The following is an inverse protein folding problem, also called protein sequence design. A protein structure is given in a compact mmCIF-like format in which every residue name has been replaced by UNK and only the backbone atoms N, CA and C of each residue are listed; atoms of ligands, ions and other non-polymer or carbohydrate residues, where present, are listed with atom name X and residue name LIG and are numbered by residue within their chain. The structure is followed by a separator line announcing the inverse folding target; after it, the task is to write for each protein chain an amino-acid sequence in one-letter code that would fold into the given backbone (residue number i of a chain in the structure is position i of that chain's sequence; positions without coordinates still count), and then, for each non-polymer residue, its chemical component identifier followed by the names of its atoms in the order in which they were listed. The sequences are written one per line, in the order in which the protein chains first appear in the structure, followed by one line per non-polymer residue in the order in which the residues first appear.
data_IF_853728188164
#
_entry.id   IF_853728188164
#
_cell.length_a   1.000
_cell.length_b   1.000
_cell.length_c   1.000
_cell.angle_alpha   90.00
_cell.angle_beta   90.00
_cell.angle_gamma   90.00
#
_symmetry.space_group_name_H-M   'P 1'
#
loop_
_entity.id
_entity.type
_entity.pdbx_description
1 polymer ?
#
# COMPACT_ATOMS: atom_id res chain seq x y z
N UNK A 1 2.93 29.03 38.03
CA UNK A 1 3.01 28.77 36.54
C UNK A 1 3.71 27.70 36.19
N UNK A 2 3.29 26.57 35.22
CA UNK A 2 3.96 25.45 34.81
C UNK A 2 4.15 26.11 33.74
N UNK A 3 5.18 25.78 33.18
CA UNK A 3 5.56 25.66 31.94
C UNK A 3 4.59 24.63 31.08
N UNK A 4 3.63 24.69 29.79
CA UNK A 4 3.07 23.40 29.31
C UNK A 4 4.58 23.02 28.43
N UNK A 5 5.30 21.86 28.85
CA UNK A 5 6.04 21.01 27.78
C UNK A 5 5.45 21.00 26.30
N UNK A 6 6.71 21.64 25.47
CA UNK A 6 6.24 21.72 24.11
C UNK A 6 6.66 20.60 23.42
N UNK A 7 5.66 19.59 22.89
CA UNK A 7 5.77 18.62 22.37
C UNK A 7 7.02 18.14 21.79
N UNK A 8 7.64 17.00 21.59
CA UNK A 8 8.92 16.37 21.57
C UNK A 8 7.82 15.38 20.52
N UNK A 9 7.93 15.28 19.55
CA UNK A 9 7.25 14.90 18.26
C UNK A 9 6.87 15.31 17.07
N UNK A 10 7.68 16.72 17.09
CA UNK A 10 7.53 17.94 15.45
C UNK A 10 7.65 17.49 14.27
N UNK A 11 9.07 16.20 14.11
CA UNK A 11 9.41 15.88 12.55
C UNK A 11 8.38 15.51 11.40
N UNK A 12 8.43 15.51 10.25
CA UNK A 12 7.38 15.15 9.19
C UNK A 12 7.99 13.63 9.38
N UNK A 13 7.22 12.59 8.42
CA UNK A 13 7.34 11.48 7.96
C UNK A 13 8.41 11.86 6.89
N UNK A 14 9.67 10.96 7.19
CA UNK A 14 10.38 10.43 5.82
C UNK A 14 10.06 9.54 4.73
N UNK A 15 9.44 9.42 3.59
CA UNK A 15 8.76 9.02 2.72
C UNK A 15 9.86 8.13 1.93
N UNK A 16 9.72 6.74 2.36
CA UNK A 16 10.39 5.14 1.87
C UNK A 16 9.78 5.00 0.47
N UNK A 17 10.01 5.11 -0.81
CA UNK A 17 9.25 4.33 -1.70
C UNK A 17 9.75 3.04 -2.03
N UNK A 18 8.72 1.77 -2.16
CA UNK A 18 9.06 0.86 -2.42
C UNK A 18 7.95 -0.47 -3.04
N UNK A 19 8.26 -1.34 -3.24
CA UNK A 19 7.20 -1.78 -4.36
C UNK A 19 7.14 -3.54 -3.52
N UNK A 20 6.24 -3.78 -3.15
CA UNK A 20 6.11 -5.36 -2.14
C UNK A 20 5.52 -6.47 -2.62
N UNK A 21 5.41 -6.26 -4.27
CA UNK A 21 5.05 -7.38 -5.21
C UNK A 21 5.74 -7.38 -6.56
N UNK A 22 6.27 -8.49 -6.46
CA UNK A 22 7.23 -8.49 -7.69
C UNK A 22 7.72 -10.13 -8.17
N UNK A 23 8.23 -10.15 -9.00
CA UNK A 23 8.45 -11.82 -9.52
C UNK A 23 9.63 -12.04 -10.27
N UNK A 24 10.03 -13.35 -9.91
CA UNK A 24 11.47 -13.62 -10.19
C UNK A 24 11.71 -15.10 -10.27
N UNK A 25 11.23 -15.99 -11.28
CA UNK A 25 10.80 -17.67 -10.97
C UNK A 25 11.70 -18.04 -11.73
N UNK A 26 12.78 -17.54 -12.07
CA UNK A 26 14.35 -17.93 -12.75
C UNK A 26 15.61 -17.23 -12.01
N UNK A 27 16.48 -18.08 -11.05
CA UNK A 27 17.28 -18.35 -10.91
C UNK A 27 18.68 -17.13 -11.19
N UNK A 28 18.74 -17.75 -12.57
CA UNK A 28 19.29 -17.12 -13.21
C UNK A 28 19.28 -15.68 -13.53
N UNK A 29 18.02 -15.10 -13.53
CA UNK A 29 17.56 -13.94 -14.13
C UNK A 29 17.53 -12.81 -12.90
N UNK A 30 18.46 -13.21 -11.53
CA UNK A 30 18.66 -12.97 -10.72
C UNK A 30 19.37 -11.14 -10.83
N UNK A 31 20.35 -11.00 -11.63
CA UNK A 31 21.29 -10.43 -11.97
C UNK A 31 20.16 -9.03 -12.90
N UNK A 32 19.51 -9.68 -13.81
CA UNK A 32 18.89 -8.88 -14.18
C UNK A 32 17.46 -8.09 -13.90
N UNK A 33 16.75 -8.47 -12.72
CA UNK A 33 15.81 -8.50 -11.83
C UNK A 33 16.51 -7.08 -11.55
N UNK A 34 17.42 -7.47 -10.32
CA UNK A 34 18.59 -6.23 -10.11
C UNK A 34 18.79 -4.83 -11.03
N UNK A 35 19.28 -5.17 -11.70
CA UNK A 35 19.32 -4.04 -12.69
C UNK A 35 18.35 -3.43 -13.37
N UNK A 36 16.84 -3.78 -13.35
CA UNK A 36 15.61 -3.14 -13.53
C UNK A 36 15.02 -2.44 -12.57
N UNK A 37 15.74 -2.34 -11.39
CA UNK A 37 14.85 -1.82 -9.82
C UNK A 37 15.39 -0.43 -10.15
N UNK A 38 14.41 0.63 -10.57
CA UNK A 38 14.19 1.59 -10.29
C UNK A 38 15.20 2.31 -9.14
N UNK A 39 15.89 3.01 -9.25
CA UNK A 39 16.85 3.89 -8.42
C UNK A 39 16.50 4.43 -7.35
N UNK A 40 15.42 5.18 -7.30
CA UNK A 40 14.58 5.77 -6.09
C UNK A 40 13.91 4.67 -4.89
N UNK A 41 13.95 3.30 -5.60
CA UNK A 41 13.17 2.63 -4.78
C UNK A 41 14.34 2.56 -3.57
N UNK A 42 13.63 2.53 -1.94
CA UNK A 42 14.20 2.43 -0.93
C UNK A 42 14.30 1.00 -0.60
N UNK A 43 13.27 0.03 -0.90
CA UNK A 43 13.31 -1.40 -0.68
C UNK A 43 12.19 -2.33 -1.65
N UNK A 44 12.09 -3.66 -1.85
CA UNK A 44 11.39 -4.23 -2.42
C UNK A 44 11.20 -5.66 -1.95
N UNK A 45 10.07 -6.28 -2.13
CA UNK A 45 10.15 -7.41 -1.71
C UNK A 45 10.43 -8.89 -3.13
N UNK A 46 10.59 -9.74 -3.18
CA UNK A 46 10.23 -11.13 -3.84
C UNK A 46 9.55 -11.63 -3.17
N UNK A 47 8.09 -11.98 -3.85
CA UNK A 47 6.85 -12.33 -3.54
C UNK A 47 6.74 -13.24 -5.02
N UNK A 48 7.08 -15.01 -5.00
CA UNK A 48 6.26 -15.23 -6.09
C UNK A 48 5.19 -16.20 -5.43
N UNK A 49 4.72 -16.25 -6.79
CA UNK A 49 3.40 -17.07 -6.38
C UNK A 49 3.92 -18.78 -5.62
N UNK A 50 2.87 -18.82 -4.57
CA UNK A 50 3.03 -19.88 -3.28
C UNK A 50 3.11 -21.94 -4.34
N UNK A 51 2.49 -21.63 -5.13
CA UNK A 51 1.84 -22.77 -5.59
C UNK A 51 3.26 -23.26 -6.87
N UNK A 52 3.43 -22.48 -7.22
CA UNK A 52 4.89 -22.87 -7.90
C UNK A 52 6.17 -23.09 -7.27
N UNK A 53 6.75 -24.50 -8.31
CA UNK A 53 8.16 -25.22 -7.53
C UNK A 53 9.40 -24.08 -6.97
N UNK A 54 9.46 -23.06 -7.64
CA UNK A 54 10.55 -22.22 -7.55
C UNK A 54 10.33 -21.45 -6.74
N UNK A 55 9.07 -20.88 -5.89
CA UNK A 55 8.89 -20.91 -4.62
C UNK A 55 9.29 -21.18 -3.64
N UNK A 56 9.42 -22.52 -3.33
CA UNK A 56 10.58 -22.93 -2.61
C UNK A 56 11.30 -23.49 -2.44
N UNK A 57 12.13 -22.15 -3.30
CA UNK A 57 13.64 -22.62 -3.31
C UNK A 57 14.22 -20.70 -3.54
N UNK A 58 12.95 -19.91 -3.69
CA UNK A 58 12.84 -18.50 -3.61
C UNK A 58 14.18 -17.66 -2.27
N UNK A 59 14.18 -18.24 -1.42
CA UNK A 59 15.00 -18.13 -0.19
C UNK A 59 16.71 -17.67 -0.60
N UNK A 60 16.84 -18.67 -1.98
CA UNK A 60 18.96 -18.40 -2.52
C UNK A 60 18.63 -17.19 -3.63
N UNK A 61 17.24 -16.90 -4.31
CA UNK A 61 17.13 -15.60 -5.13
C UNK A 61 16.98 -14.65 -3.62
N UNK A 62 15.87 -14.60 -3.01
CA UNK A 62 16.00 -13.59 -1.59
C UNK A 62 17.52 -13.27 -0.98
N UNK A 63 18.64 -14.19 -1.16
CA UNK A 63 19.85 -14.02 -0.83
C UNK A 63 21.03 -13.75 -1.48
N UNK A 64 20.72 -13.91 -2.63
CA UNK A 64 21.38 -13.47 -4.16
C UNK A 64 21.23 -11.50 -4.38
N UNK A 65 19.78 -11.44 -4.12
CA UNK A 65 19.06 -10.26 -4.36
C UNK A 65 19.82 -9.17 -2.91
N UNK A 66 19.94 -9.87 -2.02
CA UNK A 66 20.41 -8.83 -0.94
C UNK A 66 22.25 -8.59 -1.00
N UNK A 67 22.55 -9.55 -1.89
CA UNK A 67 24.47 -9.27 -2.04
C UNK A 67 24.04 -8.51 -3.21
N UNK A 68 23.16 -8.31 -4.29
CA UNK A 68 23.58 -7.56 -5.16
C UNK A 68 23.01 -6.18 -5.31
N UNK A 69 21.72 -6.26 -4.54
CA UNK A 69 20.95 -4.62 -4.08
C UNK A 69 20.93 -3.83 -3.20
N UNK A 70 22.41 -3.65 -2.90
CA UNK A 70 22.87 -2.90 -1.52
C UNK A 70 22.41 -1.48 -0.96
N UNK A 71 22.16 -1.12 -2.25
CA UNK A 71 21.92 0.87 -2.28
C UNK A 71 19.93 0.50 -1.36
N UNK A 72 19.07 -0.49 -1.17
CA UNK A 72 17.95 -0.70 -0.69
C UNK A 72 18.01 -2.06 -0.08
N UNK A 73 16.33 -1.77 0.76
CA UNK A 73 16.32 -2.89 1.24
C UNK A 73 15.57 -4.56 0.41
N UNK A 74 16.21 -5.65 0.48
CA UNK A 74 15.39 -6.53 -0.06
C UNK A 74 14.31 -7.59 1.17
N UNK A 75 13.06 -8.01 0.70
CA UNK A 75 12.35 -8.09 1.59
C UNK A 75 12.17 -9.94 1.48
N UNK A 76 11.47 -10.49 2.18
CA UNK A 76 10.72 -12.05 1.42
C UNK A 76 9.37 -11.97 1.74
N UNK A 77 9.03 -12.40 0.52
CA UNK A 77 7.45 -13.00 0.35
C UNK A 77 6.77 -14.24 0.23
N UNK A 78 5.84 -13.77 0.00
CA UNK A 78 4.69 -15.12 -1.26
C UNK A 78 3.10 -14.27 -1.85
N UNK A 79 3.47 -14.39 -2.64
CA UNK A 79 2.29 -14.33 -3.74
C UNK A 79 0.80 -15.24 -3.30
N UNK A 80 0.36 -15.66 -2.20
CA UNK A 80 -0.67 -16.43 -1.74
C UNK A 80 -1.59 -16.52 -2.39
N UNK A 81 -2.38 -17.62 -2.76
CA UNK A 81 -3.32 -18.15 -3.47
C UNK A 81 -4.37 -18.55 -2.78
N UNK A 82 -5.09 -17.00 -1.92
CA UNK A 82 -5.47 -16.68 -1.03
C UNK A 82 -7.30 -17.51 -1.06
N UNK A 83 -7.44 -18.09 -0.25
CA UNK A 83 -9.11 -18.68 0.44
C UNK A 83 -9.90 -17.78 0.43
N UNK A 84 -11.02 -17.76 -0.44
CA UNK A 84 -11.91 -17.34 -0.89
C UNK A 84 -12.14 -15.57 -1.47
N UNK A 85 -11.11 -15.34 -2.33
CA UNK A 85 -10.53 -13.81 -2.70
C UNK A 85 -9.36 -14.22 -4.40
N UNK A 86 -8.85 -13.69 -4.29
CA UNK A 86 -7.72 -13.36 -5.42
C UNK A 86 -6.12 -13.38 -5.07
N UNK A 87 -5.63 -12.85 -5.08
CA UNK A 87 -4.11 -13.07 -4.43
C UNK A 87 -3.74 -12.02 -3.56
N UNK A 88 -3.08 -11.91 -2.71
CA UNK A 88 -2.56 -11.86 -1.38
C UNK A 88 -1.03 -11.70 -1.23
N UNK A 89 -0.03 -10.52 -1.12
CA UNK A 89 0.87 -11.04 -0.79
C UNK A 89 1.29 -10.96 0.64
N UNK A 90 1.96 -11.86 1.28
CA UNK A 90 2.48 -12.11 2.52
C UNK A 90 3.88 -11.42 2.40
N UNK A 91 4.52 -10.33 3.31
CA UNK A 91 5.61 -10.48 3.29
C UNK A 91 6.13 -10.30 4.19
N UNK A 92 7.51 -10.66 4.54
CA UNK A 92 7.99 -11.20 5.75
C UNK A 92 9.35 -9.95 6.64
N UNK A 93 9.50 -9.37 7.60
CA UNK A 93 10.35 -8.30 7.46
C UNK A 93 11.91 -9.53 7.96
N UNK A 94 12.84 -9.15 7.26
CA UNK A 94 13.98 -10.03 6.88
C UNK A 94 14.60 -10.62 8.44
N UNK A 95 14.14 -12.02 8.93
CA UNK A 95 14.46 -13.02 9.64
C UNK A 95 15.15 -14.32 8.96
N UNK A 96 16.00 -15.18 10.20
CA UNK A 96 16.35 -16.04 9.65
C UNK A 96 15.51 -17.62 9.48
N UNK A 97 13.86 -17.22 9.40
CA UNK A 97 13.37 -18.41 9.47
C UNK A 97 11.95 -17.97 8.19
N UNK A 98 12.28 -16.16 7.44
CA UNK A 98 11.33 -16.46 7.21
C UNK A 98 10.71 -16.79 5.86
N UNK A 99 11.60 -17.80 5.38
CA UNK A 99 11.65 -18.73 4.47
C UNK A 99 10.79 -19.79 4.78
N UNK A 100 11.01 -20.41 5.89
CA UNK A 100 10.28 -21.73 7.04
C UNK A 100 8.61 -20.87 7.00
N UNK A 101 8.38 -19.48 7.27
CA UNK A 101 7.33 -19.80 7.66
C UNK A 101 6.67 -18.93 6.35
N UNK A 102 6.92 -18.41 4.93
CA UNK A 102 6.42 -18.75 4.25
C UNK A 102 5.93 -20.03 3.52
N UNK A 103 6.76 -21.14 3.36
CA UNK A 103 6.58 -22.20 3.26
C UNK A 103 5.63 -23.36 3.92
N UNK A 104 6.05 -22.90 5.04
CA UNK A 104 4.43 -23.07 5.63
C UNK A 104 3.18 -22.91 5.45
N UNK A 105 2.74 -21.62 5.34
CA UNK A 105 2.07 -20.64 4.53
C UNK A 105 1.24 -21.30 3.50
N UNK A 106 2.41 -21.21 2.35
CA UNK A 106 2.04 -21.90 0.90
C UNK A 106 1.22 -23.43 0.91
N UNK A 107 2.08 -24.21 1.75
CA UNK A 107 2.40 -25.88 1.76
C UNK A 107 0.62 -26.23 2.67
N UNK A 108 0.55 -25.07 3.62
CA UNK A 108 -0.84 -25.62 4.52
C UNK A 108 -1.88 -24.90 3.73
N UNK A 109 -1.70 -23.85 2.88
CA UNK A 109 -3.12 -23.26 2.81
C UNK A 109 -3.10 -22.22 1.51
N UNK A 110 -2.21 -22.44 0.37
CA UNK A 110 -2.55 -21.97 -0.55
C UNK A 110 -3.86 -22.99 -1.73
N UNK A 111 -4.33 -22.34 -2.14
CA UNK A 111 -5.35 -22.89 -2.60
C UNK A 111 -5.21 -23.51 -4.04
N UNK A 112 -4.34 -23.61 -4.66
CA UNK A 112 -3.94 -23.94 -5.94
C UNK A 112 -2.52 -25.19 -5.94
N UNK A 113 -2.07 -25.41 -4.72
CA UNK A 113 -1.02 -26.39 -3.84
C UNK A 113 -1.67 -27.65 -4.11
N UNK A 114 -1.46 -28.88 -4.16
CA UNK A 114 -2.04 -29.80 -4.13
C UNK A 114 -1.72 -30.58 -2.52
N UNK A 115 -2.91 -30.61 -2.13
CA UNK A 115 -2.63 -31.18 -0.21
C UNK A 115 -2.81 -30.16 0.97
N UNK A 116 -3.24 -28.74 0.19
CA UNK A 116 -2.95 -27.79 0.74
C UNK A 116 -4.79 -27.78 1.40
N UNK A 117 -4.70 -27.20 2.34
CA UNK A 117 -6.50 -26.91 3.28
C UNK A 117 -6.83 -25.36 3.22
N UNK A 118 -7.05 -24.81 1.96
CA UNK A 118 -7.17 -23.50 2.28
C UNK A 118 -8.40 -23.05 2.98
N UNK A 119 -7.83 -22.29 3.89
CA UNK A 119 -8.38 -21.82 4.97
C UNK A 119 -7.90 -20.34 5.50
N UNK A 120 -9.35 -19.39 5.67
CA UNK A 120 -8.43 -17.89 6.30
C UNK A 120 -8.02 -18.00 7.24
N UNK A 121 -9.38 -18.25 8.57
CA UNK A 121 -9.07 -18.67 10.15
C UNK A 121 -7.42 -19.43 10.51
N UNK A 122 -7.40 -20.68 9.80
CA UNK A 122 -6.19 -21.11 10.19
C UNK A 122 -5.06 -20.81 9.37
N UNK A 123 -4.88 -20.03 8.48
CA UNK A 123 -4.00 -19.99 7.53
C UNK A 123 -3.48 -18.32 8.18
N UNK A 124 -4.79 -17.49 9.16
CA UNK A 124 -4.43 -16.19 9.64
C UNK A 124 -3.81 -16.94 11.04
N UNK A 125 -4.33 -17.82 11.58
CA UNK A 125 -3.87 -18.05 12.99
C UNK A 125 -2.41 -18.74 12.76
N UNK A 126 -1.84 -19.16 11.40
CA UNK A 126 -0.57 -19.86 11.85
C UNK A 126 0.70 -18.30 11.62
N UNK A 127 -0.03 -17.17 10.43
CA UNK A 127 0.86 -16.43 10.74
C UNK A 127 0.59 -15.74 12.06
N UNK A 128 -0.15 -15.61 13.09
CA UNK A 128 -0.21 -15.33 14.51
C UNK A 128 0.46 -15.55 15.56
N UNK A 129 0.83 -17.09 15.13
CA UNK A 129 1.93 -17.78 15.82
C UNK A 129 3.73 -17.00 15.47
N UNK A 130 3.26 -16.62 14.93
CA UNK A 130 5.07 -16.01 14.34
C UNK A 130 5.46 -14.74 15.42
N UNK A 131 6.28 -14.81 16.03
CA UNK A 131 6.46 -13.89 17.21
C UNK A 131 6.59 -12.39 16.71
N UNK A 132 6.26 -11.32 16.79
CA UNK A 132 5.78 -10.04 16.49
C UNK A 132 7.20 -9.39 16.04
N UNK A 133 8.29 -9.60 16.03
CA UNK A 133 9.11 -9.14 15.25
C UNK A 133 9.37 -9.53 13.89
N UNK A 134 9.12 -11.14 13.64
CA UNK A 134 9.49 -11.66 12.77
C UNK A 134 7.59 -11.67 12.14
N UNK A 135 7.00 -10.85 12.09
CA UNK A 135 5.11 -11.28 11.99
C UNK A 135 4.97 -10.31 10.38
N UNK A 136 4.57 -11.19 9.66
CA UNK A 136 4.76 -10.47 8.30
C UNK A 136 3.34 -9.43 8.50
N UNK A 137 3.23 -8.88 6.91
CA UNK A 137 2.17 -8.14 6.50
C UNK A 137 1.73 -8.85 5.28
N UNK A 138 0.16 -8.72 5.58
CA UNK A 138 -0.68 -9.52 4.55
C UNK A 138 -1.22 -8.35 3.71
N UNK A 139 -1.47 -7.96 2.53
CA UNK A 139 -2.05 -7.10 1.34
C UNK A 139 -2.90 -7.49 0.46
N UNK A 140 -3.67 -7.25 0.22
CA UNK A 140 -5.13 -8.12 -1.31
C UNK A 140 -4.44 -7.23 -2.20
N UNK A 141 -4.10 -7.88 -3.53
CA UNK A 141 -3.41 -7.99 -4.77
C UNK A 141 -4.59 -7.27 -5.24
N UNK A 142 -4.02 -6.31 -6.00
CA UNK A 142 -4.64 -5.90 -7.74
C UNK A 142 -6.43 -6.33 -7.80
N UNK A 143 -7.41 -5.95 -6.48
CA UNK A 143 -8.42 -6.06 -6.37
C UNK A 143 -9.42 -5.59 -8.23
N UNK A 144 -9.37 -5.99 -8.96
CA UNK A 144 -10.53 -6.23 -9.77
C UNK A 144 -11.31 -6.73 -9.47
N UNK A 145 -12.47 -5.95 -10.24
CA UNK A 145 -13.92 -7.06 -9.94
C UNK A 145 -14.20 -8.35 -9.49
N UNK A 146 -14.60 -8.58 -9.14
CA UNK A 146 -14.64 -10.05 -8.57
C UNK A 146 -14.02 -11.05 -7.95
N UNK A 147 -12.54 -10.19 -7.69
CA UNK A 147 -11.46 -10.81 -7.02
C UNK A 147 -11.88 -11.20 -5.51
N UNK A 148 -11.70 -9.41 -4.81
CA UNK A 148 -11.82 -9.28 -3.50
C UNK A 148 -13.08 -8.46 -3.01
N UNK A 149 -14.29 -9.22 -2.67
CA UNK A 149 -15.47 -8.67 -1.72
C UNK A 149 -15.41 -8.04 -0.43
N UNK A 150 -16.28 -6.98 0.25
CA UNK A 150 -15.79 -6.13 1.39
C UNK A 150 -16.06 -7.21 2.94
N UNK A 151 -16.95 -8.42 2.19
CA UNK A 151 -17.17 -9.15 3.62
C UNK A 151 -15.85 -10.62 3.65
N UNK A 152 -15.37 -10.83 2.73
CA UNK A 152 -14.01 -11.27 2.76
C UNK A 152 -13.17 -10.96 3.07
N UNK A 153 -12.75 -9.16 2.70
CA UNK A 153 -11.90 -8.63 3.61
C UNK A 153 -12.33 -8.62 5.12
N UNK A 154 -13.20 -8.22 5.26
CA UNK A 154 -13.98 -8.17 6.88
C UNK A 154 -13.57 -9.66 7.40
N UNK A 155 -13.74 -11.19 6.53
CA UNK A 155 -13.63 -12.03 7.58
C UNK A 155 -11.72 -12.43 7.51
N UNK A 156 -10.81 -11.73 7.06
CA UNK A 156 -9.16 -11.80 7.35
C UNK A 156 -8.65 -11.67 8.43
N UNK A 157 -9.20 -9.80 8.02
CA UNK A 157 -9.32 -8.76 9.55
C UNK A 157 -10.01 -9.39 10.52
N UNK A 158 -10.90 -9.88 10.67
CA UNK A 158 -11.88 -10.79 12.00
C UNK A 158 -10.58 -11.84 12.61
N UNK A 159 -10.04 -12.36 12.14
CA UNK A 159 -8.85 -13.52 12.25
C UNK A 159 -7.57 -13.06 12.54
N UNK A 160 -6.76 -10.92 12.28
CA UNK A 160 -5.99 -10.89 12.26
C UNK A 160 -5.76 -10.60 14.00
N UNK A 161 -4.86 -11.02 14.20
CA UNK A 161 -4.01 -10.72 15.56
C UNK A 161 -2.94 -10.69 15.33
N UNK A 162 -3.10 -9.10 15.67
CA UNK A 162 -1.74 -8.26 15.94
C UNK A 162 -1.55 -7.75 14.52
N UNK A 163 -2.12 -7.16 13.46
CA UNK A 163 -1.55 -6.46 12.59
C UNK A 163 -0.97 -6.98 11.46
N UNK A 164 -1.17 -8.06 11.10
CA UNK A 164 -1.22 -9.48 9.70
C UNK A 164 -1.74 -8.12 8.56
N UNK A 165 -3.27 -8.25 8.66
CA UNK A 165 -3.78 -7.39 7.38
C UNK A 165 -3.47 -5.70 7.37
N UNK A 166 -2.88 -5.58 6.22
CA UNK A 166 -2.48 -4.14 6.39
C UNK A 166 -3.16 -3.42 5.63
N UNK A 167 -3.51 -3.65 4.29
CA UNK A 167 -3.80 -3.32 2.99
C UNK A 167 -4.43 -3.80 1.68
N UNK A 168 -4.33 -3.14 1.06
CA UNK A 168 -4.84 -3.97 -0.59
C UNK A 168 -3.97 -2.48 -1.56
N UNK A 169 -4.10 -3.16 -2.66
CA UNK A 169 -3.13 -2.51 -3.74
C UNK A 169 -4.48 -1.68 -4.22
N UNK A 170 -4.24 -0.19 -4.77
CA UNK A 170 -5.25 0.93 -4.93
C UNK A 170 -5.69 0.88 -5.91
N UNK A 171 -4.52 -0.30 -7.00
CA UNK A 171 -4.33 -0.10 -8.77
C UNK A 171 -3.87 -1.32 -9.23
N UNK A 172 -3.79 -1.78 -10.09
CA UNK A 172 -3.52 -2.77 -11.12
C UNK A 172 -2.71 -2.89 -10.70
N UNK A 173 -1.12 -3.91 -10.86
CA UNK A 173 -0.47 -3.86 -11.22
C UNK A 173 -0.50 -4.47 -13.05
N UNK A 174 0.90 -5.01 -13.47
CA UNK A 174 0.51 -5.08 -14.75
C UNK A 174 0.66 -3.94 -15.46
N UNK A 175 1.43 -2.93 -15.75
CA UNK A 175 1.21 -1.82 -15.65
C UNK A 175 1.71 -1.50 -17.44
N UNK A 176 2.82 -2.02 -17.44
CA UNK A 176 3.25 -1.57 -18.96
C UNK A 176 2.46 -2.31 -20.34
N UNK A 177 1.45 -2.70 -20.06
CA UNK A 177 0.52 -3.53 -20.88
C UNK A 177 -0.76 -3.73 -21.07
N UNK A 178 -2.28 -3.28 -22.00
CA UNK A 178 -3.27 -3.37 -22.21
C UNK A 178 -4.14 -3.70 -20.97
N UNK A 179 -4.14 -4.58 -20.31
CA UNK A 179 -4.59 -5.38 -18.91
C UNK A 179 -4.54 -4.15 -17.52
N UNK A 180 -3.48 -3.78 -17.35
CA UNK A 180 -3.43 -2.78 -16.23
C UNK A 180 -3.97 -1.62 -16.30
N UNK A 181 -3.60 -1.19 -17.86
CA UNK A 181 -4.17 0.34 -18.46
C UNK A 181 -5.81 1.01 -19.12
N UNK A 182 -6.56 -0.49 -18.76
CA UNK A 182 -8.00 -0.69 -18.99
C UNK A 182 -8.66 -0.31 -18.32
N UNK A 183 -8.34 -0.14 -16.70
CA UNK A 183 -8.91 0.08 -15.65
C UNK A 183 -9.25 1.63 -15.20
N UNK A 184 -10.55 1.95 -15.33
CA UNK A 184 -11.19 3.24 -14.82
C UNK A 184 -10.60 2.97 -13.49
N UNK A 185 -9.55 4.56 -12.99
CA UNK A 185 -9.79 4.42 -11.73
C UNK A 185 -11.21 5.38 -10.46
N UNK A 186 -12.09 5.57 -11.46
CA UNK A 186 -12.82 6.06 -11.13
C UNK A 186 -13.97 5.03 -10.02
N UNK A 187 -14.01 3.80 -11.14
CA UNK A 187 -15.01 2.23 -10.68
C UNK A 187 -13.38 1.34 -10.70
N UNK A 188 -12.95 1.26 -10.57
CA UNK A 188 -11.52 0.54 -10.02
C UNK A 188 -11.74 0.05 -8.49
N UNK A 189 -12.03 -0.92 -7.86
CA UNK A 189 -12.94 -1.15 -6.69
C UNK A 189 -11.60 -0.99 -5.43
N UNK A 190 -9.75 -0.73 -6.06
CA UNK A 190 -9.21 -0.82 -4.54
C UNK A 190 -8.98 0.84 -4.11
N UNK A 191 -9.87 1.61 -4.86
CA UNK A 191 -9.74 3.17 -5.13
C UNK A 191 -10.73 4.34 -5.22
N UNK A 192 -11.77 3.96 -6.13
CA UNK A 192 -13.08 4.53 -6.49
C UNK A 192 -13.57 4.88 -4.69
N UNK A 193 -14.35 5.71 -4.73
CA UNK A 193 -15.46 6.68 -3.70
C UNK A 193 -16.02 5.23 -3.50
N UNK A 194 -16.33 4.83 -1.78
CA UNK A 194 -17.08 3.95 -1.73
C UNK A 194 -16.81 2.48 -2.40
N UNK A 195 -15.10 2.15 -2.85
CA UNK A 195 -15.43 0.88 -3.12
C UNK A 195 -14.49 -0.09 -1.32
N UNK A 196 -13.31 -0.65 -1.97
CA UNK A 196 -12.70 -1.48 -0.98
C UNK A 196 -12.17 -1.47 0.10
N UNK A 197 -11.30 -0.51 -0.11
CA UNK A 197 -10.53 0.47 1.11
C UNK A 197 -11.52 1.26 1.84
N UNK A 198 -12.91 2.21 1.22
CA UNK A 198 -13.30 2.46 2.03
C UNK A 198 -14.56 2.16 2.86
N UNK A 199 -14.85 0.87 2.46
CA UNK A 199 -15.29 0.07 3.59
C UNK A 199 -14.55 -0.54 4.79
N UNK A 200 -13.38 -0.62 3.90
CA UNK A 200 -12.00 -1.33 5.25
C UNK A 200 -11.80 -0.28 6.71
N UNK A 201 -12.02 1.19 5.75
CA UNK A 201 -12.00 1.92 7.24
C UNK A 201 -13.13 2.32 7.87
N UNK A 202 -14.19 2.31 7.40
CA UNK A 202 -15.12 1.66 7.99
C UNK A 202 -15.56 1.08 9.63
N UNK A 203 -15.01 -0.12 9.33
CA UNK A 203 -14.14 -1.09 10.65
C UNK A 203 -13.81 -0.80 11.10
N UNK A 204 -12.83 0.42 11.21
CA UNK A 204 -12.21 1.22 12.51
C UNK A 204 -10.49 1.40 12.57
N UNK A 205 -9.68 0.33 12.50
CA UNK A 205 -8.53 0.43 12.05
C UNK A 205 -7.50 1.14 10.54
N UNK A 206 -6.54 1.80 11.06
CA UNK A 206 -5.91 1.53 10.02
C UNK A 206 -5.53 1.03 8.96
N UNK A 207 -5.92 1.07 7.16
CA UNK A 207 -5.67 0.57 6.44
C UNK A 207 -4.81 1.29 5.34
N UNK A 208 -3.73 0.58 4.71
CA UNK A 208 -2.85 1.24 3.47
C UNK A 208 -3.26 0.58 2.46
N UNK A 209 -3.53 2.14 1.93
CA UNK A 209 -3.01 1.80 0.18
C UNK A 209 -1.73 2.30 -0.35
N UNK A 210 -2.19 0.68 -1.40
CA UNK A 210 -0.31 0.41 -1.59
C UNK A 210 -0.50 0.59 -2.96
N UNK A 211 0.69 0.78 -3.74
CA UNK A 211 0.92 0.34 -5.26
C UNK A 211 2.02 -0.22 -5.65
N UNK A 212 1.97 -1.53 -6.19
CA UNK A 212 2.72 -2.24 -6.63
C UNK A 212 3.13 -2.87 -8.32
N UNK A 213 4.11 -3.28 -9.08
CA UNK A 213 4.34 -3.25 -10.27
C UNK A 213 3.58 -4.71 -10.75
N UNK A 214 4.00 -6.04 -9.77
CA UNK A 214 3.16 -7.03 -10.09
C UNK A 214 4.28 -7.08 -11.30
N UNK A 215 5.26 -7.15 -11.19
CA UNK A 215 6.55 -7.09 -12.25
C UNK A 215 7.34 -8.73 -12.60
N UNK A 216 7.25 -8.68 -13.69
CA UNK A 216 7.76 -10.18 -13.82
C UNK A 216 9.02 -10.43 -14.90
N UNK A 217 10.08 -10.41 -14.26
CA UNK A 217 11.06 -10.52 -15.25
C UNK A 217 11.54 -11.43 -16.26
N UNK A 218 10.86 -12.69 -16.05
CA UNK A 218 10.82 -13.85 -16.97
C UNK A 218 9.64 -13.97 -17.74
N UNK A 219 8.75 -12.47 -17.94
CA UNK A 219 7.73 -12.59 -18.94
C UNK A 219 8.28 -11.78 -20.04
N UNK A 220 9.01 -10.70 -19.94
CA UNK A 220 8.89 -9.36 -20.41
C UNK A 220 9.42 -9.69 -22.29
N UNK A 221 10.10 -10.26 -22.64
CA UNK A 221 9.98 -11.10 -23.93
C UNK A 221 8.52 -11.04 -24.85
N UNK A 222 7.57 -11.15 -23.86
CA UNK A 222 6.46 -11.42 -24.61
C UNK A 222 5.35 -11.06 -23.81
N UNK A 223 5.56 -10.10 -22.61
CA UNK A 223 4.77 -9.53 -22.06
C UNK A 223 5.39 -8.25 -21.44
N UNK A 224 5.61 -7.53 -21.77
CA UNK A 224 6.05 -5.94 -21.45
C UNK A 224 5.85 -5.34 -20.46
N UNK A 225 6.46 -5.09 -19.29
CA UNK A 225 6.19 -4.74 -18.25
C UNK A 225 7.11 -3.51 -17.55
N UNK A 226 6.42 -2.61 -16.58
CA UNK A 226 7.69 -1.60 -15.84
C UNK A 226 8.29 -2.57 -15.13
N UNK A 227 9.35 -2.32 -14.91
CA UNK A 227 10.20 -2.64 -13.63
C UNK A 227 9.78 -1.94 -12.29
N UNK A 228 10.26 -2.82 -11.26
CA UNK A 228 9.87 -2.01 -9.34
C UNK A 228 10.30 -0.36 -9.67
N UNK A 229 8.80 0.04 -9.93
CA UNK A 229 9.49 1.48 -8.70
C UNK A 229 9.15 2.55 -10.02
N UNK A 230 9.64 1.99 -11.68
CA UNK A 230 9.52 2.95 -12.83
C UNK A 230 8.12 4.03 -12.58
N UNK A 231 6.92 3.03 -12.45
CA UNK A 231 5.87 3.49 -12.53
C UNK A 231 5.00 3.32 -11.04
N UNK A 232 4.19 2.35 -11.21
CA UNK A 232 4.00 2.29 -9.52
C UNK A 232 4.91 1.89 -8.48
N UNK A 233 4.57 2.75 -7.10
CA UNK A 233 4.86 2.29 -6.01
C UNK A 233 4.79 2.93 -4.72
N UNK A 234 4.89 2.55 -3.80
CA UNK A 234 4.11 2.51 -2.46
C UNK A 234 5.16 3.53 -1.83
N UNK A 235 4.77 4.73 -1.22
CA UNK A 235 5.38 5.33 -0.29
C UNK A 235 4.97 5.14 1.30
N UNK A 236 6.35 4.79 2.05
CA UNK A 236 5.78 4.37 3.11
C UNK A 236 6.25 5.31 4.35
N UNK A 237 5.60 5.78 5.41
CA UNK A 237 6.12 7.26 6.00
C UNK A 237 6.84 6.28 7.42
N UNK A 238 7.55 6.85 7.65
CA UNK A 238 8.71 6.15 9.14
C UNK A 238 9.46 7.82 9.48
N UNK A 239 9.70 6.95 10.77
CA UNK A 239 10.48 8.04 11.37
C UNK A 239 11.87 8.77 10.71
N UNK A 240 12.21 9.99 10.88
CA UNK A 240 13.36 10.88 9.66
C UNK A 240 14.34 10.01 10.74
N UNK A 241 15.53 9.45 9.47
CA UNK A 241 16.37 8.71 9.85
C UNK A 241 16.33 6.64 9.76
N UNK A 242 15.47 6.51 10.46
CA UNK A 242 14.58 5.11 10.75
C UNK A 242 14.49 4.59 9.39
N UNK A 243 15.56 4.19 8.49
CA UNK A 243 15.60 3.59 7.01
C UNK A 243 15.65 2.02 7.40
N UNK A 244 14.75 1.47 8.49
CA UNK A 244 14.43 -0.08 8.85
C UNK A 244 13.46 -0.50 8.22
N UNK A 245 13.65 -2.30 7.91
CA UNK A 245 12.60 -2.75 8.02
C UNK A 245 11.64 -3.17 9.08
N UNK A 246 11.77 -2.67 9.99
CA UNK A 246 11.10 -2.54 11.42
C UNK A 246 10.06 -0.90 11.26
N UNK A 247 10.89 -0.33 10.99
CA UNK A 247 10.02 1.32 10.52
C UNK A 247 9.11 1.07 9.34
N UNK A 248 9.83 0.48 8.28
CA UNK A 248 9.14 0.46 7.01
C UNK A 248 7.60 -0.78 7.72
N UNK A 249 7.34 -1.98 8.43
CA UNK A 249 6.41 -2.72 8.36
C UNK A 249 5.81 -1.71 9.40
N UNK A 250 6.30 -1.30 10.57
CA UNK A 250 5.65 -0.20 11.62
C UNK A 250 4.27 1.21 10.62
N UNK A 251 5.19 1.48 9.95
CA UNK A 251 4.27 2.44 8.78
C UNK A 251 3.44 1.85 7.97
N UNK A 252 3.50 0.85 7.43
CA UNK A 252 2.69 -0.28 6.66
C UNK A 252 1.08 -0.78 8.35
N UNK A 253 1.84 -1.24 9.20
CA UNK A 253 0.64 -1.38 10.11
C UNK A 253 -0.01 -0.30 10.74
N UNK A 254 0.61 0.87 10.88
CA UNK A 254 -0.23 1.96 10.86
C UNK A 254 -0.91 3.06 9.32
N UNK A 255 -1.08 2.34 8.61
CA UNK A 255 -1.65 3.12 7.58
C UNK A 255 -0.82 4.50 6.83
N UNK A 256 0.36 4.52 7.43
CA UNK A 256 1.14 5.63 6.77
C UNK A 256 1.69 5.32 5.54
N UNK A 257 1.04 5.53 4.71
CA UNK A 257 0.99 5.05 2.85
C UNK A 257 0.35 5.82 1.91
N UNK A 258 1.18 5.88 0.92
CA UNK A 258 0.52 6.36 -0.25
C UNK A 258 0.73 5.53 -1.40
N UNK A 259 -0.27 5.47 -1.84
CA UNK A 259 -0.60 4.26 -3.49
C UNK A 259 0.09 5.95 -4.72
N UNK A 260 1.35 5.53 -4.99
CA UNK A 260 1.31 6.17 -6.41
C UNK A 260 1.70 5.48 -7.94
N UNK A 261 1.09 6.26 -9.36
CA UNK A 261 1.55 6.08 -10.06
C UNK A 261 2.20 7.04 -11.17
N UNK A 262 3.28 6.92 -11.62
CA UNK A 262 4.27 7.38 -11.89
C UNK A 262 5.07 8.59 -10.48
N UNK A 263 6.06 9.67 -11.08
CA UNK A 263 6.60 10.64 -9.92
C UNK A 263 6.43 11.71 -10.32
N UNK A 264 5.17 11.82 -10.99
CA UNK A 264 4.96 13.42 -10.98
C UNK A 264 4.13 14.08 -9.99
N UNK A 265 3.70 13.76 -8.76
CA UNK A 265 3.22 14.43 -7.55
C UNK A 265 4.61 13.70 -6.20
N UNK A 266 5.14 15.12 -5.79
CA UNK A 266 5.69 14.90 -4.16
C UNK A 266 4.42 15.43 -3.30
N UNK A 267 4.82 14.56 -2.62
CA UNK A 267 3.85 15.33 -1.19
C UNK A 267 4.48 15.57 -0.15
N UNK A 268 3.81 16.80 0.22
CA UNK A 268 4.49 18.24 1.06
C UNK A 268 3.70 16.98 2.17
N UNK A 269 2.52 17.69 2.65
CA UNK A 269 2.18 16.31 4.02
C UNK A 269 0.46 16.30 3.77
N UNK A 270 -0.02 15.23 4.65
CA UNK A 270 -1.55 16.05 4.61
C UNK A 270 -1.72 15.11 6.42
N UNK A 271 -2.77 16.28 6.79
CA UNK A 271 -2.63 16.39 8.01
C UNK A 271 -4.34 16.85 8.28
N UNK A 272 -4.70 16.41 9.74
CA UNK A 272 -6.03 17.32 10.29
C UNK A 272 -5.45 18.39 11.33
N UNK A 273 -5.53 19.55 11.64
CA UNK A 273 -4.85 20.73 12.29
C UNK A 273 -6.25 21.22 13.10
N UNK A 274 -6.28 21.37 14.69
CA UNK A 274 -7.04 21.61 15.70
C UNK A 274 -6.67 22.15 16.80
N UNK A 275 -7.41 23.10 17.60
CA UNK A 275 -7.00 23.44 18.32
C UNK A 275 -5.84 23.08 19.70
N UNK A 276 -6.53 21.07 19.64
CA UNK A 276 -5.99 19.88 20.41
C UNK A 276 -4.44 19.50 19.69
N UNK A 277 -4.42 19.82 18.35
CA UNK A 277 -3.28 18.81 17.85
C UNK A 277 -3.27 19.07 16.54
N UNK A 278 -2.06 18.45 16.15
CA UNK A 278 -2.18 17.79 14.72
C UNK A 278 -2.16 16.01 14.67
N UNK A 279 -2.91 15.66 13.73
CA UNK A 279 -3.25 14.45 13.12
C UNK A 279 -2.39 14.18 11.97
N UNK A 280 -1.89 13.80 11.31
CA UNK A 280 -1.50 13.12 10.28
C UNK A 280 -1.83 11.75 9.77
N UNK A 281 -1.70 11.63 7.99
CA UNK A 281 -1.93 10.37 7.55
C UNK A 281 -1.34 8.77 8.73
N UNK A 282 -2.72 8.05 8.53
CA UNK A 282 -2.30 6.63 9.86
C UNK A 282 -2.75 7.03 11.09
N UNK A 283 -2.83 8.64 11.26
CA UNK A 283 -3.40 8.94 13.01
C UNK A 283 -4.52 8.85 13.07
N UNK A 284 -5.27 9.18 14.26
CA UNK A 284 -6.69 9.12 14.59
C UNK A 284 -7.37 11.07 14.90
N UNK A 285 -7.72 11.68 14.72
CA UNK A 285 -8.18 12.96 15.10
C UNK A 285 -9.39 12.68 15.70
N UNK A 286 -8.78 12.90 17.32
CA UNK A 286 -9.72 12.74 18.57
C UNK A 286 -10.54 13.75 18.42
N UNK A 287 -11.05 14.86 17.77
CA UNK A 287 -12.69 15.24 17.78
C UNK A 287 -12.31 16.64 17.84
N UNK A 288 -13.18 17.37 18.12
CA UNK A 288 -13.17 18.73 17.29
C UNK A 288 -13.12 19.15 15.76
N UNK A 289 -13.18 20.80 16.23
CA UNK A 289 -13.31 21.52 14.82
C UNK A 289 -11.90 21.71 14.35
N UNK A 290 -11.78 21.39 13.64
CA UNK A 290 -10.61 21.49 12.63
C UNK A 290 -10.45 21.42 11.19
N UNK A 291 -9.01 21.65 10.53
CA UNK A 291 -8.94 21.64 8.96
C UNK A 291 -7.90 20.83 8.81
N UNK A 292 -8.23 20.03 8.04
CA UNK A 292 -7.94 18.73 7.13
C UNK A 292 -7.08 20.22 5.97
N UNK A 293 -5.91 19.52 5.60
CA UNK A 293 -4.85 20.20 4.66
C UNK A 293 -4.10 19.57 4.30
N UNK A 294 -3.76 19.02 2.90
CA UNK A 294 -2.98 18.69 1.94
C UNK A 294 -2.10 18.96 1.09
N UNK A 295 -0.92 19.55 1.61
CA UNK A 295 0.36 20.14 0.52
C UNK A 295 1.00 19.32 -0.15
N UNK A 296 1.71 19.40 -1.54
CA UNK A 296 1.76 18.82 -2.53
C UNK A 296 2.53 19.71 -3.88
N UNK A 297 3.38 19.23 -4.43
CA UNK A 297 3.33 19.84 -5.45
C UNK A 297 3.93 18.95 -6.76
N UNK A 298 3.56 19.33 -7.79
CA UNK A 298 2.78 18.20 -9.28
C UNK A 298 3.89 18.87 -10.49
N UNK A 299 4.23 18.04 -10.80
CA UNK A 299 4.77 18.39 -12.06
C UNK A 299 3.98 18.77 -13.51
N UNK A 300 2.99 18.10 -13.38
CA UNK A 300 2.33 17.96 -14.83
C UNK A 300 0.58 18.64 -14.11
N UNK A 301 -0.02 19.09 -15.04
CA UNK A 301 -1.29 19.26 -14.41
C UNK A 301 -2.44 18.12 -14.03
N UNK A 302 -3.21 18.60 -13.40
CA UNK A 302 -4.10 18.08 -12.24
C UNK A 302 -5.33 17.90 -13.37
N UNK A 303 -6.23 17.21 -13.00
CA UNK A 303 -7.55 17.23 -13.84
C UNK A 303 -8.75 17.25 -12.28
N UNK A 304 -8.30 16.37 -10.96
CA UNK A 304 -8.88 16.70 -9.89
C UNK A 304 -8.05 15.76 -8.76
N UNK A 305 -8.25 17.06 -7.20
CA UNK A 305 -7.96 16.48 -6.07
C UNK A 305 -9.00 15.88 -5.41
N UNK A 306 -9.92 14.56 -5.08
CA UNK A 306 -10.71 14.62 -4.46
C UNK A 306 -10.40 14.36 -3.27
N UNK A 307 -10.93 14.70 -2.10
CA UNK A 307 -11.37 14.49 -0.48
C UNK A 307 -12.36 13.33 -0.72
N UNK A 308 -11.72 11.83 -0.21
CA UNK A 308 -12.96 11.03 0.06
C UNK A 308 -13.37 10.31 1.43
N UNK A 309 -14.34 10.23 1.80
CA UNK A 309 -14.48 9.76 3.13
C UNK A 309 -15.97 9.55 3.29
N UNK A 310 -15.86 9.78 5.03
CA UNK A 310 -17.12 9.64 5.24
C UNK A 310 -16.89 10.81 6.73
N UNK A 311 -17.64 11.83 7.25
CA UNK A 311 -17.59 12.65 8.13
C UNK A 311 -18.74 12.79 9.19
N UNK A 312 -19.35 12.01 8.95
CA UNK A 312 -20.73 11.90 9.73
C UNK A 312 -20.71 9.91 10.73
N UNK A 313 -19.96 9.17 9.54
CA UNK A 313 -19.53 8.05 10.04
C UNK A 313 -20.98 7.22 8.66
N UNK A 314 -21.57 8.27 7.85
CA UNK A 314 -22.38 7.04 6.71
C UNK A 314 -21.89 6.84 6.06
N UNK A 315 -22.31 7.03 4.61
CA UNK A 315 -22.03 6.07 3.36
C UNK A 315 -20.27 7.13 3.12
N UNK A 316 -19.31 6.11 2.66
CA UNK A 316 -18.21 6.94 1.96
C UNK A 316 -18.45 7.57 0.51
N UNK A 317 -17.88 8.37 0.07
CA UNK A 317 -18.22 9.26 -1.10
C UNK A 317 -16.87 10.39 -0.96
N UNK A 318 -16.82 11.18 -2.34
CA UNK A 318 -16.33 12.66 -2.21
C UNK A 318 -16.87 13.70 -1.19
N UNK A 319 -16.50 14.16 -0.48
CA UNK A 319 -16.76 14.85 0.54
C UNK A 319 -16.40 16.81 0.07
N UNK A 320 -15.53 16.69 -1.07
CA UNK A 320 -14.67 17.69 -1.19
C UNK A 320 -14.49 17.47 -2.63
N UNK A 321 -14.25 18.23 -3.23
CA UNK A 321 -12.99 18.23 -4.89
C UNK A 321 -12.41 19.77 -4.75
N UNK A 322 -11.35 19.86 -5.21
CA UNK A 322 -11.04 20.58 -5.96
C UNK A 322 -10.53 20.58 -7.24
N UNK A 323 -10.68 21.50 -8.27
CA UNK A 323 -11.11 21.21 -10.10
C UNK A 323 -9.41 21.48 -10.34
N UNK A 324 -9.47 21.17 -11.97
CA UNK A 324 -7.75 21.16 -12.50
C UNK A 324 -7.35 22.51 -12.06
N UNK A 325 -5.67 21.79 -11.71
CA UNK A 325 -4.72 22.71 -10.97
C UNK A 325 -3.75 22.50 -12.15
N UNK A 326 -2.93 23.80 -12.31
CA UNK A 326 -1.75 23.91 -13.22
C UNK A 326 -0.49 22.82 -12.33
N UNK A 327 0.52 22.82 -13.04
CA UNK A 327 2.03 22.12 -12.81
C UNK A 327 2.40 23.41 -11.36
N UNK A 328 2.87 23.00 -10.21
CA UNK A 328 3.17 23.44 -9.28
C UNK A 328 3.42 23.53 -7.95
N UNK A 329 2.92 24.28 -7.06
CA UNK A 329 2.77 24.08 -5.22
C UNK A 329 1.89 24.12 -5.16
N UNK A 330 0.83 23.10 -4.47
CA UNK A 330 -0.47 23.41 -4.01
C UNK A 330 -0.68 23.31 -2.42
N UNK A 331 -1.46 23.88 -1.78
CA UNK A 331 -2.18 23.46 -0.59
C UNK A 331 -3.30 23.82 -0.91
N UNK A 332 -4.44 22.51 -0.65
CA UNK A 332 -5.90 22.34 -0.48
C UNK A 332 -6.01 21.91 1.11
N UNK A 333 -7.61 22.92 1.49
CA UNK A 333 -7.92 22.65 2.73
C UNK A 333 -9.71 22.16 2.59
N UNK A 334 -10.02 21.46 3.67
CA UNK A 334 -11.43 21.17 3.98
C UNK A 334 -11.45 21.21 5.63
N UNK A 335 -12.90 22.20 5.72
CA UNK A 335 -13.57 22.27 6.93
C UNK A 335 -14.08 20.76 7.69
N UNK A 336 -13.24 20.70 8.89
CA UNK A 336 -13.76 19.27 9.65
C UNK A 336 -14.66 19.51 10.93
N UNK A 337 -16.14 19.56 11.01
CA UNK A 337 -17.13 19.99 11.80
C UNK A 337 -16.12 19.29 13.22
N UNK A 338 -16.99 19.43 13.95
CA UNK A 338 -16.85 19.24 15.91
C UNK A 338 -17.18 17.64 16.05
N UNK A 339 -18.09 17.31 15.41
CA UNK A 339 -18.78 16.03 15.58
C UNK A 339 -18.21 15.08 14.37
N UNK A 340 -17.37 15.19 13.11
CA UNK A 340 -16.91 14.79 13.25
C UNK A 340 -16.41 13.28 12.96
N UNK A 341 -16.57 11.61 12.54
CA UNK A 341 -16.52 10.95 12.44
C UNK A 341 -16.59 9.40 11.31
N UNK A 342 -15.49 8.77 10.77
CA UNK A 342 -15.40 8.06 10.02
C UNK A 342 -13.80 8.42 9.96
N UNK A 343 -13.74 8.58 8.74
CA UNK A 343 -12.22 8.90 7.80
C UNK A 343 -12.49 9.78 7.12
N UNK A 344 -10.73 10.47 6.41
CA UNK A 344 -10.51 11.24 5.08
C UNK A 344 -9.38 10.65 4.91
N UNK A 345 -9.43 9.93 3.05
CA UNK A 345 -8.00 10.41 2.47
C UNK A 345 -8.10 11.08 1.28
N UNK A 346 -7.21 11.22 0.49
CA UNK A 346 -7.39 11.48 -1.18
C UNK A 346 -7.06 10.75 -2.03
N UNK A 347 -8.03 11.23 -3.17
CA UNK A 347 -7.59 11.04 -4.64
C UNK A 347 -7.11 12.10 -5.20
N UNK A 348 -5.89 11.97 -5.90
CA UNK A 348 -5.49 13.02 -7.11
C UNK A 348 -5.18 12.24 -8.43
N UNK A 349 -5.65 12.99 -9.39
CA UNK A 349 -5.96 12.43 -10.82
C UNK A 349 -5.30 13.26 -11.43
N UNK A 350 -3.91 12.64 -11.96
CA UNK A 350 -3.24 13.67 -12.95
C UNK A 350 -4.60 13.83 -14.65
N UNK A 351 -4.22 15.31 -15.27
CA UNK A 351 -5.01 15.73 -16.19
C UNK A 351 -4.03 14.56 -17.58
N UNK A 352 -2.93 14.27 -17.32
CA UNK A 352 -1.63 13.39 -18.31
C UNK A 352 -2.29 12.41 -18.44
N UNK A 353 -2.46 11.78 -19.16
CA UNK A 353 -2.56 10.18 -19.73
C UNK A 353 -1.39 9.38 -19.62
N UNK A 354 -0.30 10.29 -20.00
CA UNK A 354 1.22 10.06 -20.36
C UNK A 354 1.83 8.83 -19.35
N UNK A 355 1.77 7.80 -19.66
CA UNK A 355 3.36 6.75 -19.06
C UNK A 355 4.77 6.80 -19.51
N UNK A 356 5.76 6.10 -19.33
CA UNK A 356 6.88 5.71 -19.48
C UNK A 356 6.69 4.80 -20.66
N UNK A 357 7.18 4.76 -21.79
CA UNK A 357 7.58 4.51 -23.23
C UNK A 357 8.14 2.90 -22.70
N UNK A 358 7.74 2.19 -23.15
CA UNK A 358 7.00 1.61 -24.25
C UNK A 358 5.12 1.40 -24.21
N UNK A 359 4.70 2.17 -22.42
CA UNK A 359 3.62 1.30 -22.41
C UNK A 359 2.71 2.27 -22.97
N UNK A 360 1.26 1.83 -22.49
CA UNK A 360 0.13 2.54 -22.40
C UNK A 360 -0.25 3.75 -22.21
N UNK A 361 -0.93 4.73 -22.95
CA UNK A 361 -1.35 5.66 -22.14
C UNK A 361 -2.41 5.34 -21.42
N UNK A 362 -2.88 5.91 -20.36
CA UNK A 362 -3.83 5.49 -19.76
C UNK A 362 -4.18 6.63 -18.18
N UNK A 363 -5.27 6.98 -18.03
CA UNK A 363 -4.95 7.21 -16.47
C UNK A 363 -3.92 6.90 -15.21
N UNK A 364 -3.56 8.13 -14.63
CA UNK A 364 -2.53 7.49 -13.32
C UNK A 364 -3.17 8.40 -12.37
N UNK A 365 -2.89 8.39 -10.70
CA UNK A 365 -3.67 8.52 -9.29
C UNK A 365 -2.77 8.79 -8.39
N UNK A 366 -2.47 9.43 -7.55
CA UNK A 366 -1.93 9.43 -6.83
C UNK A 366 -2.84 9.19 -4.68
N UNK A 367 -2.95 8.36 -4.07
CA UNK A 367 -4.10 8.10 -3.62
C UNK A 367 -3.34 7.96 -2.22
N UNK A 368 -3.66 8.13 -0.96
CA UNK A 368 -3.40 8.39 0.38
C UNK A 368 -4.37 7.26 1.19
N UNK A 369 -3.81 6.58 1.84
CA UNK A 369 -4.75 6.08 3.51
C UNK A 369 -5.33 7.71 3.65
N UNK A 370 -5.77 6.87 4.80
CA UNK A 370 -7.28 7.63 5.81
C UNK A 370 -5.64 8.58 7.12
N UNK A 371 -6.50 9.78 7.24
CA UNK A 371 -6.65 10.18 8.46
C UNK A 371 -7.84 9.57 9.38
N UNK A 372 -7.86 8.99 10.35
CA UNK A 372 -9.51 8.30 10.89
C UNK A 372 -9.77 9.48 11.98
N UNK A 373 -11.35 10.00 11.86
CA UNK A 373 -11.99 10.58 12.22
C UNK A 373 -12.63 10.19 13.24
N UNK A 374 -12.42 9.95 15.00
CA UNK A 374 -13.14 9.72 15.97
C UNK A 374 -13.47 10.95 16.95
N UNK A 375 -14.90 10.92 16.91
CA UNK A 375 -15.42 11.94 17.77
C UNK A 375 -16.23 11.31 19.53
N UNK A 376 -15.57 10.47 19.38
CA UNK A 376 -15.92 9.57 20.60
C UNK A 376 -15.29 9.10 21.58
N UNK A 377 -14.50 10.62 21.74
CA UNK A 377 -13.78 10.87 23.27
C UNK A 377 -13.75 12.42 23.28
N UNK A 378 -14.55 13.06 22.58
CA UNK A 378 -14.70 14.54 22.52
C UNK A 378 -15.92 14.93 23.25
#
# INVERSE_FOLDING_TARGET
MTTPSTAEGTEPWAWLRGDLHTHCEVAEQTGDFVDSIDPRLDFVALTNHGQKPVFFEQHHMVADLRQRWSSGIVLSGVEWNAPQGGHACVVFPPHTDEAGHAYALARGFDRHLDGARPDIAAGMAQLGEIEPGARPVLCFNHPAPGQWSSDVIAEYRSHDVGGIVVGLETVHGHQGYNAGACFDLATYPGCAPGGLADTAYGAGPPFSLLAHSDFHIHKQDRLFDYAPGVFNHTLVGVPAGQRTPEAIFAGLRAGRTCAAQGHWLQLGGFSVIGTEGVSRLGDTWAGGAAQAVFEFDADEPLDRVDWLGSLDGGTPGVVAAAGPLPPGHHRVQLDIPAGARGFLRLRVLSASHERPAPGPTASKGFFTSAILLDSSLG
#
